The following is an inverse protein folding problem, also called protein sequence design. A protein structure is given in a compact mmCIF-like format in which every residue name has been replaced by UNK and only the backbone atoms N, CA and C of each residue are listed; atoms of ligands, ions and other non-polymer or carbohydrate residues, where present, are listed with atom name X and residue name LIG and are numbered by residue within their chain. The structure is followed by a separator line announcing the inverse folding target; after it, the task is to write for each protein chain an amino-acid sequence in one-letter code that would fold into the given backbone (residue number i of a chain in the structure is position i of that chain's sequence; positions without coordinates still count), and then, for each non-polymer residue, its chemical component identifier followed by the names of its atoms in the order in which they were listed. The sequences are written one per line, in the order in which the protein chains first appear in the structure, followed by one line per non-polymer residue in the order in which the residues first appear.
data_IF_712207403818
#
_entry.id   IF_712207403818
#
_cell.length_a   1.000
_cell.length_b   1.000
_cell.length_c   1.000
_cell.angle_alpha   90.00
_cell.angle_beta   90.00
_cell.angle_gamma   90.00
#
_symmetry.space_group_name_H-M   'P 1'
#
loop_
_entity.id
_entity.type
_entity.pdbx_description
1 polymer ?
#
# COMPACT_ATOMS: atom_id res chain seq x y z
N UNK A 1 4.94 -21.56 -11.45
CA UNK A 1 4.61 -20.23 -11.33
C UNK A 1 4.21 -19.32 -13.11
N UNK A 2 5.49 -19.45 -13.56
CA UNK A 2 5.44 -18.67 -15.22
C UNK A 2 3.79 -19.31 -15.69
N UNK A 3 3.89 -20.22 -15.81
CA UNK A 3 2.77 -21.24 -16.46
C UNK A 3 1.32 -20.48 -16.12
N UNK A 4 1.16 -20.46 -15.15
CA UNK A 4 -0.06 -20.55 -14.20
C UNK A 4 -0.06 -18.30 -14.71
N UNK A 5 0.79 -17.86 -14.50
CA UNK A 5 0.67 -16.54 -14.71
C UNK A 5 0.36 -16.65 -16.28
N UNK A 6 1.17 -17.24 -17.47
CA UNK A 6 0.49 -16.92 -18.96
C UNK A 6 -1.17 -17.40 -19.32
N UNK A 7 -1.55 -18.55 -18.04
CA UNK A 7 -3.09 -18.94 -18.23
C UNK A 7 -4.05 -17.72 -17.78
N UNK A 8 -3.72 -16.51 -17.19
CA UNK A 8 -4.42 -15.70 -16.51
C UNK A 8 -4.91 -15.15 -18.03
N UNK A 9 -6.19 -14.02 -17.73
CA UNK A 9 -6.62 -13.15 -18.26
C UNK A 9 -5.86 -11.86 -18.35
N UNK A 10 -5.88 -11.38 -19.53
CA UNK A 10 -4.95 -9.69 -19.71
C UNK A 10 -5.35 -8.79 -18.75
N UNK A 11 -6.79 -8.61 -18.33
CA UNK A 11 -7.08 -7.56 -17.24
C UNK A 11 -6.09 -8.27 -15.93
N UNK A 12 -5.76 -9.10 -15.83
CA UNK A 12 -5.62 -9.79 -14.51
C UNK A 12 -4.06 -9.11 -14.23
N UNK A 13 -3.10 -9.93 -15.19
CA UNK A 13 -1.86 -9.47 -15.34
C UNK A 13 -1.62 -8.12 -16.16
N UNK A 14 -2.37 -7.15 -16.45
CA UNK A 14 -2.29 -5.63 -16.49
C UNK A 14 -2.53 -4.91 -14.99
N UNK A 15 -3.41 -5.73 -13.90
CA UNK A 15 -3.32 -5.01 -12.94
C UNK A 15 -2.20 -5.29 -12.34
N UNK A 16 -2.13 -6.66 -12.13
CA UNK A 16 -0.99 -7.23 -11.54
C UNK A 16 0.50 -6.25 -11.54
N UNK A 17 0.72 -6.52 -12.57
CA UNK A 17 2.00 -5.62 -13.50
C UNK A 17 1.74 -3.73 -13.33
N UNK A 18 0.66 -3.25 -13.18
CA UNK A 18 0.46 -2.03 -12.86
C UNK A 18 0.58 -1.69 -11.34
N UNK A 19 0.03 -2.20 -10.64
CA UNK A 19 0.32 -2.27 -9.27
C UNK A 19 1.32 -2.43 -8.39
N UNK A 20 1.98 -3.53 -9.24
CA UNK A 20 3.85 -3.96 -8.83
C UNK A 20 4.73 -2.26 -9.33
N UNK A 21 4.44 -1.65 -10.46
CA UNK A 21 5.38 -0.20 -10.83
C UNK A 21 4.61 0.52 -9.46
N UNK A 22 3.39 0.56 -9.71
CA UNK A 22 2.83 1.57 -8.79
C UNK A 22 3.10 1.66 -7.14
N UNK A 23 3.12 0.66 -6.98
CA UNK A 23 3.80 -0.26 -5.54
C UNK A 23 5.33 0.60 -5.30
N UNK A 24 5.57 0.25 -6.40
CA UNK A 24 7.48 0.66 -6.01
C UNK A 24 7.21 2.06 -5.57
N UNK A 25 6.85 3.48 -7.16
CA UNK A 25 6.87 4.21 -7.09
C UNK A 25 6.04 4.92 -5.82
N UNK A 26 4.87 4.46 -5.40
CA UNK A 26 4.35 5.34 -4.18
C UNK A 26 5.39 4.96 -2.84
N UNK A 27 5.58 3.55 -2.90
CA UNK A 27 6.79 3.34 -1.52
C UNK A 27 7.91 4.25 -1.49
N UNK A 28 8.14 5.00 -2.90
CA UNK A 28 10.07 5.25 -2.62
C UNK A 28 9.43 6.62 -2.68
N UNK A 29 7.89 7.79 -2.57
CA UNK A 29 8.09 8.91 -2.13
C UNK A 29 6.88 9.07 -1.23
N UNK A 30 6.25 8.17 -0.70
CA UNK A 30 4.87 8.68 -0.01
C UNK A 30 5.54 8.62 1.43
N UNK A 31 6.61 7.91 2.48
CA UNK A 31 7.06 7.84 4.01
C UNK A 31 8.06 9.43 3.68
N UNK A 32 8.46 10.05 2.91
CA UNK A 32 9.03 11.24 2.68
C UNK A 32 8.49 12.59 2.26
N UNK A 33 7.19 12.81 1.89
CA UNK A 33 6.67 13.16 1.82
C UNK A 33 6.19 14.31 3.19
N UNK A 34 6.02 13.36 4.25
CA UNK A 34 6.21 13.84 5.81
C UNK A 34 6.93 14.28 6.44
N UNK A 35 8.44 14.08 5.45
CA UNK A 35 9.69 14.47 5.91
C UNK A 35 9.99 15.91 5.44
N UNK A 36 9.74 15.96 4.05
CA UNK A 36 9.54 16.88 3.01
C UNK A 36 8.56 18.41 3.75
N UNK A 37 8.20 18.06 4.42
CA UNK A 37 6.64 18.97 4.66
C UNK A 37 7.18 19.88 6.27
N UNK A 38 7.73 18.66 6.90
CA UNK A 38 8.71 19.25 8.35
C UNK A 38 9.62 19.62 7.81
N UNK A 39 10.90 19.80 6.66
CA UNK A 39 11.90 20.52 6.37
C UNK A 39 11.46 21.53 6.27
N UNK A 40 10.62 22.07 5.47
CA UNK A 40 9.95 23.08 4.74
C UNK A 40 9.27 24.31 5.89
N UNK A 41 8.57 23.19 6.38
CA UNK A 41 7.27 24.00 7.72
C UNK A 41 7.90 23.68 9.26
N UNK A 42 7.67 22.55 9.49
CA UNK A 42 8.05 22.10 11.23
C UNK A 42 7.12 20.55 11.10
N UNK A 43 7.62 19.71 11.70
CA UNK A 43 6.73 18.32 12.43
C UNK A 43 4.91 18.36 12.76
N UNK A 44 4.65 19.71 13.24
CA UNK A 44 3.43 19.91 13.92
C UNK A 44 2.90 20.04 12.58
N UNK A 45 2.99 20.61 11.32
CA UNK A 45 2.37 20.86 10.42
C UNK A 45 2.16 19.65 9.38
N UNK A 46 3.08 19.25 9.26
CA UNK A 46 3.49 17.67 8.78
C UNK A 46 2.42 16.61 9.36
N UNK A 47 2.24 16.78 10.71
CA UNK A 47 1.60 15.76 11.13
C UNK A 47 0.34 16.11 10.96
N UNK A 48 -0.48 17.62 10.89
CA UNK A 48 -1.68 17.90 10.70
C UNK A 48 -2.34 17.59 9.71
N UNK A 49 -1.38 17.86 8.92
CA UNK A 49 -1.67 18.01 7.42
C UNK A 49 -1.96 16.64 6.57
N UNK A 50 -1.10 15.54 7.47
CA UNK A 50 -1.08 13.90 6.90
C UNK A 50 -2.74 13.36 7.77
N UNK A 51 -2.83 14.32 8.73
CA UNK A 51 -4.01 13.59 9.72
C UNK A 51 -5.25 13.99 9.26
N UNK A 52 -5.28 15.22 8.72
CA UNK A 52 -6.87 15.85 7.94
C UNK A 52 -6.89 15.08 6.71
N UNK A 53 -6.02 14.69 5.94
CA UNK A 53 -6.01 14.24 4.61
C UNK A 53 -6.43 12.44 4.79
N UNK A 54 -6.28 12.08 5.76
CA UNK A 54 -6.65 10.44 6.56
C UNK A 54 -8.09 10.98 6.56
N UNK A 55 -8.58 12.08 7.51
CA UNK A 55 -10.16 12.13 7.71
C UNK A 55 -10.57 12.83 6.79
N UNK A 56 -10.17 13.31 5.68
CA UNK A 56 -11.12 13.52 4.17
C UNK A 56 -10.72 12.31 3.46
N UNK A 57 -10.23 11.19 3.08
CA UNK A 57 -10.04 10.09 2.63
C UNK A 57 -11.17 8.84 2.98
N UNK A 58 -11.28 8.94 4.50
CA UNK A 58 -12.38 7.83 4.74
C UNK A 58 -13.53 7.82 4.06
N UNK A 59 -14.54 9.13 4.01
CA UNK A 59 -15.82 8.81 3.53
C UNK A 59 -15.30 8.83 2.63
N UNK A 60 -14.64 9.48 1.48
CA UNK A 60 -14.38 8.93 0.05
C UNK A 60 -14.57 8.26 -0.46
N UNK A 61 -13.29 7.02 0.38
CA UNK A 61 -13.39 5.67 0.39
C UNK A 61 -14.64 4.92 0.26
N UNK A 62 -15.46 5.20 1.36
CA UNK A 62 -16.62 4.42 1.92
C UNK A 62 -17.76 4.38 0.33
N UNK A 63 -17.73 5.84 -0.03
CA UNK A 63 -18.49 6.19 -1.45
C UNK A 63 -18.14 5.84 -2.34
N UNK A 64 -16.92 5.37 -2.62
CA UNK A 64 -16.08 4.52 -3.50
C UNK A 64 -16.58 3.64 -4.63
N UNK A 65 -17.19 2.55 -2.82
CA UNK A 65 -17.50 1.55 -3.54
C UNK A 65 -19.26 1.53 -4.37
N UNK A 66 -19.56 2.80 -3.56
CA UNK A 66 -20.86 2.86 -4.31
C UNK A 66 -21.38 3.21 -6.05
N UNK A 67 -20.10 4.42 -6.10
CA UNK A 67 -19.82 4.94 -7.04
C UNK A 67 -19.41 4.22 -8.07
N UNK A 68 -18.65 2.87 -8.29
CA UNK A 68 -18.23 1.92 -8.66
C UNK A 68 -19.23 0.95 -9.44
N UNK A 69 -20.25 1.15 -8.60
CA UNK A 69 -21.55 -0.01 -8.80
C UNK A 69 -22.55 0.91 -9.55
N UNK A 70 -22.51 2.04 -10.39
CA UNK A 70 -22.96 3.11 -10.84
C UNK A 70 -22.61 3.66 -12.47
N UNK A 71 -21.21 3.84 -12.24
CA UNK A 71 -20.35 4.44 -13.51
C UNK A 71 -19.68 3.46 -14.08
N UNK A 72 -19.34 3.16 -15.31
CA UNK A 72 -18.30 2.66 -15.89
C UNK A 72 -17.07 2.26 -14.85
N UNK A 73 -16.69 1.34 -14.32
CA UNK A 73 -15.70 0.95 -13.75
C UNK A 73 -14.16 1.43 -14.20
N UNK A 74 -13.90 0.97 -16.02
CA UNK A 74 -12.98 1.13 -16.58
C UNK A 74 -13.04 2.77 -17.16
N UNK A 75 -13.77 3.74 -17.08
CA UNK A 75 -13.87 5.09 -17.14
C UNK A 75 -13.53 5.66 -15.76
N UNK A 76 -13.83 5.14 -14.49
CA UNK A 76 -13.52 5.35 -13.24
C UNK A 76 -12.25 5.54 -13.26
N UNK A 77 -11.51 4.40 -13.45
CA UNK A 77 -9.81 3.91 -13.16
C UNK A 77 -9.09 4.52 -14.14
N UNK A 78 -9.63 4.91 -15.10
CA UNK A 78 -8.80 5.68 -16.53
C UNK A 78 -9.02 7.25 -15.97
N UNK A 79 -10.10 7.65 -15.58
CA UNK A 79 -10.28 8.88 -15.04
C UNK A 79 -9.13 9.40 -13.83
N UNK A 80 -9.38 8.53 -12.61
CA UNK A 80 -8.46 8.55 -11.62
C UNK A 80 -7.14 8.13 -11.77
N UNK A 81 -6.94 7.45 -12.89
CA UNK A 81 -5.32 7.19 -13.15
C UNK A 81 -4.26 8.57 -13.53
N UNK A 82 -5.51 8.79 -14.55
CA UNK A 82 -4.90 10.21 -15.24
C UNK A 82 -4.56 11.05 -14.46
N UNK A 83 -5.97 11.42 -13.59
CA UNK A 83 -5.86 12.66 -12.72
C UNK A 83 -4.50 12.24 -11.82
N UNK A 84 -3.98 11.51 -10.89
CA UNK A 84 -3.01 10.85 -10.61
C UNK A 84 -1.86 11.69 -11.24
N UNK A 85 -1.38 10.69 -12.54
CA UNK A 85 -0.67 11.28 -12.93
C UNK A 85 -0.10 12.53 -12.96
N UNK A 86 -1.60 13.69 -13.24
CA UNK A 86 -1.37 15.27 -13.27
C UNK A 86 -0.96 15.64 -12.14
N UNK A 87 -1.50 14.62 -11.33
CA UNK A 87 -1.15 15.72 -9.65
C UNK A 87 0.12 15.52 -9.32
N UNK A 88 1.22 13.94 -9.91
CA UNK A 88 2.24 14.15 -9.67
C UNK A 88 2.81 14.80 -10.21
N UNK A 89 2.75 15.40 -11.37
CA UNK A 89 3.65 16.12 -12.23
C UNK A 89 3.39 17.80 -12.15
N UNK A 90 2.15 17.68 -10.97
CA UNK A 90 1.79 18.96 -10.65
C UNK A 90 2.75 19.33 -8.99
N UNK A 91 2.69 18.35 -8.73
CA UNK A 91 3.87 18.17 -7.12
C UNK A 91 5.56 18.12 -7.97
N UNK A 92 5.65 17.46 -8.72
CA UNK A 92 7.17 17.52 -9.22
C UNK A 92 7.84 19.18 -9.27
N UNK A 93 6.82 19.54 -10.15
CA UNK A 93 6.63 21.03 -10.82
C UNK A 93 6.90 22.10 -9.94
N UNK A 94 5.90 22.02 -8.67
CA UNK A 94 6.09 22.39 -7.45
C UNK A 94 6.96 22.31 -6.78
N UNK A 95 7.95 21.20 -7.10
CA UNK A 95 9.33 21.26 -5.95
C UNK A 95 10.28 21.83 -7.02
N UNK A 96 10.23 22.10 -7.94
CA UNK A 96 11.42 22.92 -9.21
C UNK A 96 10.82 24.95 -8.48
N UNK A 97 10.13 25.00 -7.88
CA UNK A 97 9.76 26.37 -7.94
C UNK A 97 10.23 26.86 -5.80
N UNK A 98 10.76 28.45 -5.87
CA UNK A 98 10.58 28.77 -4.93
C UNK A 98 9.72 28.23 -3.51
N UNK A 99 10.02 28.13 -2.14
CA UNK A 99 9.30 27.37 -1.14
C UNK A 99 8.04 28.49 -1.20
N UNK A 100 7.79 29.12 -1.51
CA UNK A 100 6.64 30.23 -1.71
C UNK A 100 5.17 28.68 -2.52
N UNK A 101 5.95 27.95 -3.30
CA UNK A 101 4.70 27.18 -4.38
C UNK A 101 4.52 26.19 -3.53
N UNK A 102 4.71 25.66 -1.86
CA UNK A 102 4.60 24.66 -0.93
C UNK A 102 2.71 24.58 -1.08
N UNK A 103 2.27 26.02 -0.79
CA UNK A 103 0.48 25.63 -1.27
C UNK A 103 0.41 24.71 -2.42
N UNK A 104 0.89 24.91 -3.46
CA UNK A 104 0.46 24.02 -4.61
C UNK A 104 0.91 22.87 -4.73
N UNK A 105 2.15 22.29 -4.03
CA UNK A 105 2.39 21.08 -3.81
C UNK A 105 1.25 20.20 -2.81
N UNK A 106 0.78 21.15 -1.70
CA UNK A 106 0.01 20.03 -0.87
C UNK A 106 -1.15 20.37 -1.43
N UNK A 107 -2.00 21.14 -2.77
CA UNK A 107 -3.27 21.17 -3.15
C UNK A 107 -2.98 19.86 -4.65
N UNK A 108 -1.90 19.67 -4.88
CA UNK A 108 -2.12 18.55 -6.10
C UNK A 108 -1.57 17.11 -4.80
N UNK A 109 -0.95 17.20 -3.94
CA UNK A 109 -1.06 15.88 -3.15
C UNK A 109 -2.40 15.29 -2.17
N UNK A 110 -3.20 16.28 -2.37
CA UNK A 110 -4.63 16.30 -1.61
C UNK A 110 -5.45 15.86 -2.73
N UNK A 111 -5.39 16.17 -4.02
CA UNK A 111 -5.98 16.10 -5.26
C UNK A 111 -5.02 14.38 -5.13
N UNK A 112 -4.09 14.40 -5.41
CA UNK A 112 -3.64 12.84 -5.73
C UNK A 112 -4.17 11.75 -4.44
N UNK A 113 -4.15 12.06 -3.42
CA UNK A 113 -4.26 11.29 -1.94
C UNK A 113 -6.18 10.63 -2.41
N UNK A 114 -6.95 11.62 -2.95
CA UNK A 114 -8.34 11.81 -2.94
C UNK A 114 -8.68 10.75 -4.65
N UNK A 115 -7.79 11.12 -5.38
CA UNK A 115 -8.30 9.60 -6.46
C UNK A 115 -7.11 8.49 -6.50
N UNK A 116 -6.42 8.39 -5.77
CA UNK A 116 -5.90 7.11 -4.86
C UNK A 116 -6.78 6.38 -4.31
N UNK A 117 -7.85 7.11 -3.48
CA UNK A 117 -8.63 6.56 -2.52
C UNK A 117 -10.25 6.09 -3.13
N UNK A 118 -10.49 6.73 -4.64
CA UNK A 118 -11.16 6.34 -5.30
C UNK A 118 -11.32 5.35 -6.14
N UNK A 119 -9.84 5.51 -6.80
CA UNK A 119 -9.11 4.48 -7.60
C UNK A 119 -9.48 2.77 -7.10
N UNK A 120 -9.17 2.56 -6.08
CA UNK A 120 -8.63 1.22 -5.35
C UNK A 120 -9.79 0.21 -5.25
N UNK A 121 -10.79 0.73 -5.06
CA UNK A 121 -12.37 -0.05 -5.11
C UNK A 121 -12.87 -0.12 -6.19
N UNK A 122 -12.27 0.72 -7.40
CA UNK A 122 -12.60 0.61 -9.00
C UNK A 122 -12.11 -0.71 -9.39
N UNK A 123 -11.12 -0.43 -9.12
CA UNK A 123 -9.60 -1.36 -9.42
C UNK A 123 -9.78 -2.87 -8.89
N UNK A 124 -10.19 -2.46 -7.69
CA UNK A 124 -10.34 -3.84 -6.74
C UNK A 124 -12.01 -4.51 -7.30
N UNK A 125 -12.83 -4.16 -7.80
CA UNK A 125 -13.99 -4.63 -8.77
C UNK A 125 -13.84 -4.98 -9.74
N UNK A 126 -12.92 -4.18 -11.06
CA UNK A 126 -12.71 -5.09 -12.28
C UNK A 126 -11.63 -5.95 -12.10
N UNK A 127 -10.87 -6.51 -10.66
CA UNK A 127 -9.54 -7.78 -10.66
C UNK A 127 -10.84 -8.73 -9.87
N UNK A 128 -11.65 -8.63 -9.24
CA UNK A 128 -13.12 -9.41 -8.86
C UNK A 128 -13.39 -10.25 -9.92
N UNK A 129 -14.51 -9.17 -11.13
CA UNK A 129 -15.01 -9.36 -12.08
C UNK A 129 -14.46 -10.32 -12.76
N UNK A 130 -12.90 -9.99 -12.72
CA UNK A 130 -11.58 -11.07 -13.89
C UNK A 130 -11.12 -12.34 -13.33
N UNK A 131 -11.42 -12.36 -11.94
CA UNK A 131 -10.87 -13.98 -10.68
C UNK A 131 -11.55 -14.64 -11.45
N UNK A 132 -11.12 -15.94 -11.75
CA UNK A 132 -11.61 -17.27 -11.66
C UNK A 132 -11.32 -18.21 -10.84
N UNK A 133 -11.68 -19.05 -9.85
CA UNK A 133 -11.68 -19.98 -8.80
C UNK A 133 -10.17 -20.86 -8.55
N UNK A 134 -9.62 -20.73 -10.20
CA UNK A 134 -8.56 -21.67 -10.29
C UNK A 134 -7.25 -20.67 -10.35
N UNK A 135 -7.59 -19.68 -10.23
CA UNK A 135 -6.15 -18.52 -10.20
C UNK A 135 -6.17 -17.58 -9.01
N UNK A 136 -7.47 -17.45 -8.61
CA UNK A 136 -7.38 -17.02 -7.35
C UNK A 136 -6.80 -16.63 -6.25
N UNK A 137 -6.59 -17.71 -5.52
CA UNK A 137 -5.10 -18.30 -4.75
C UNK A 137 -3.92 -17.55 -5.28
N UNK A 138 -3.78 -17.94 -6.51
CA UNK A 138 -2.31 -17.67 -7.12
C UNK A 138 -2.08 -16.17 -7.42
N UNK A 139 -3.34 -15.27 -7.70
CA UNK A 139 -3.29 -13.67 -7.80
C UNK A 139 -2.98 -13.27 -6.13
N UNK A 140 -4.00 -13.53 -5.32
CA UNK A 140 -3.66 -12.96 -4.08
C UNK A 140 -2.39 -13.18 -3.58
N UNK A 141 -1.87 -14.42 -4.10
CA UNK A 141 -0.50 -14.72 -3.32
C UNK A 141 0.88 -14.07 -4.15
N UNK A 142 0.20 -14.52 -5.04
CA UNK A 142 1.43 -13.32 -5.98
C UNK A 142 1.31 -12.13 -6.14
N UNK A 143 -0.02 -11.59 -5.92
CA UNK A 143 -0.47 -10.34 -5.90
C UNK A 143 0.31 -9.70 -4.36
N UNK A 144 0.32 -10.37 -3.62
CA UNK A 144 1.38 -10.36 -2.29
C UNK A 144 2.86 -9.89 -2.33
N UNK A 145 3.26 -11.18 -2.82
CA UNK A 145 4.82 -10.99 -3.19
C UNK A 145 5.24 -9.82 -3.94
N UNK A 146 4.48 -9.96 -5.20
CA UNK A 146 4.99 -8.32 -5.92
C UNK A 146 4.60 -7.05 -5.31
N UNK A 147 4.03 -7.13 -4.49
CA UNK A 147 3.77 -5.70 -3.52
C UNK A 147 4.89 -6.05 -2.26
N UNK A 148 5.61 -6.70 -1.35
CA UNK A 148 6.76 -6.68 -0.62
C UNK A 148 7.80 -6.32 -1.72
N UNK A 149 8.34 -7.07 -2.54
CA UNK A 149 9.18 -6.50 -3.66
C UNK A 149 9.08 -5.45 -4.23
N UNK A 150 7.99 -4.69 -4.45
CA UNK A 150 7.57 -3.74 -4.48
C UNK A 150 8.03 -2.21 -3.97
N UNK A 151 7.44 -3.03 -2.69
CA UNK A 151 7.57 -2.00 -1.56
C UNK A 151 9.60 -2.59 -1.26
N UNK A 152 10.24 -3.37 -1.31
CA UNK A 152 11.76 -3.08 -1.18
C UNK A 152 12.21 -2.36 -1.98
N UNK A 153 11.74 -2.36 -3.45
CA UNK A 153 12.34 -1.57 -4.14
C UNK A 153 12.12 0.18 -4.20
N UNK A 154 11.30 -0.02 -3.90
CA UNK A 154 10.52 1.30 -3.74
C UNK A 154 11.60 2.34 -2.52
N UNK A 155 11.56 1.67 -1.44
CA UNK A 155 11.81 2.15 -0.24
C UNK A 155 13.51 2.38 -0.75
N UNK A 156 13.99 1.69 -1.43
CA UNK A 156 15.74 1.58 -1.64
C UNK A 156 15.67 2.86 -2.72
N UNK A 157 14.82 3.10 -3.44
CA UNK A 157 14.81 4.20 -4.53
C UNK A 157 14.73 5.25 -3.78
N UNK A 158 13.29 5.85 -2.87
CA UNK A 158 12.91 6.62 -2.12
C UNK A 158 14.55 6.70 -1.13
N UNK A 159 14.98 6.16 -0.65
CA UNK A 159 16.53 6.78 0.02
C UNK A 159 17.56 7.20 -0.64
N UNK A 160 17.36 6.88 -1.76
CA UNK A 160 18.95 7.15 -3.01
C UNK A 160 18.06 8.70 -3.58
N UNK A 161 17.17 8.85 -3.59
CA UNK A 161 16.68 9.93 -4.27
C UNK A 161 15.96 11.31 -3.55
N UNK A 162 15.78 10.81 -2.14
CA UNK A 162 15.73 11.62 -1.29
C UNK A 162 16.42 12.95 -1.07
N UNK A 163 17.87 12.78 -0.40
CA UNK A 163 18.46 13.90 -0.44
C UNK A 163 19.03 14.57 -1.29
N UNK A 164 18.93 14.21 -2.90
CA UNK A 164 19.42 14.65 -4.23
C UNK A 164 18.59 15.19 -4.93
N UNK A 165 17.54 14.23 -5.21
CA UNK A 165 16.70 14.56 -6.34
C UNK A 165 15.55 14.30 -6.07
N UNK A 166 14.60 15.03 -4.91
CA UNK A 166 12.94 14.90 -4.85
C UNK A 166 12.32 15.08 -6.04
N UNK A 167 12.42 16.17 -6.57
CA UNK A 167 12.11 16.75 -7.80
C UNK A 167 11.55 15.32 -9.32
N UNK A 168 12.61 15.20 -9.43
CA UNK A 168 12.78 13.88 -10.32
C UNK A 168 12.29 12.64 -10.12
N UNK A 169 12.54 12.12 -8.89
CA UNK A 169 11.51 11.22 -7.95
C UNK A 169 10.53 11.33 -8.31
N UNK A 170 9.50 12.64 -8.30
CA UNK A 170 8.16 12.75 -8.28
C UNK A 170 7.71 12.43 -10.03
N UNK A 171 8.90 12.94 -10.79
CA UNK A 171 8.36 13.04 -12.48
C UNK A 171 8.61 11.56 -12.80
N UNK A 172 9.45 10.54 -12.19
CA UNK A 172 9.35 9.64 -12.78
C UNK A 172 8.38 8.93 -12.09
N UNK A 173 7.58 9.04 -11.08
CA UNK A 173 6.43 8.73 -10.10
C UNK A 173 4.49 9.43 -10.98
N UNK A 174 5.02 10.17 -11.99
CA UNK A 174 3.81 11.65 -12.78
C UNK A 174 4.05 10.23 -14.69
N UNK A 175 5.28 9.74 -14.58
CA UNK A 175 5.59 9.37 -15.68
C UNK A 175 4.90 7.47 -16.06
N UNK A 176 5.33 6.92 -14.74
CA UNK A 176 4.90 5.63 -14.19
C UNK A 176 3.66 5.30 -14.06
N UNK A 177 2.93 6.63 -13.65
CA UNK A 177 1.58 6.53 -13.47
C UNK A 177 0.53 6.77 -14.80
N UNK A 178 1.53 7.70 -15.80
CA UNK A 178 1.19 7.62 -16.82
C UNK A 178 1.45 6.66 -18.05
N UNK A 179 2.50 5.85 -17.69
CA UNK A 179 2.43 4.37 -18.46
C UNK A 179 1.23 3.70 -18.13
N UNK A 180 0.97 3.51 -16.85
CA UNK A 180 0.05 2.32 -16.35
C UNK A 180 -1.43 3.38 -17.01
N UNK A 181 -1.65 4.70 -17.04
CA UNK A 181 -3.19 4.64 -17.79
C UNK A 181 -2.85 4.40 -19.16
N UNK A 182 -1.47 4.32 -19.81
CA UNK A 182 -1.75 3.72 -21.21
C UNK A 182 -2.18 2.78 -21.59
N UNK A 183 -1.65 1.76 -20.41
CA UNK A 183 -1.85 0.08 -20.17
C UNK A 183 -2.96 -0.27 -20.27
N UNK A 184 -3.67 0.34 -19.10
CA UNK A 184 -5.32 0.02 -18.51
C UNK A 184 -6.09 0.72 -19.54
N UNK A 185 -5.65 1.44 -20.38
CA UNK A 185 -6.49 2.38 -21.79
C UNK A 185 -6.82 1.09 -22.74
N UNK A 186 -4.98 0.41 -23.06
CA UNK A 186 -5.08 -0.40 -23.84
C UNK A 186 -5.87 -1.66 -23.79
N UNK A 187 -5.51 -2.23 -22.57
CA UNK A 187 -6.14 -3.71 -22.15
C UNK A 187 -7.09 -4.31 -20.84
N UNK A 188 -7.83 -2.71 -20.07
CA UNK A 188 -8.47 -3.17 -19.79
C UNK A 188 -10.00 -3.23 -21.14
N UNK A 189 -10.46 -3.98 -20.76
CA UNK A 189 -11.62 -4.16 -22.04
C UNK A 189 -12.49 -3.13 -21.45
N UNK A 190 -13.23 -2.64 -22.54
CA UNK A 190 -14.81 -1.86 -22.04
C UNK A 190 -15.67 -2.47 -22.04
N UNK A 191 -16.47 -1.98 -20.48
CA UNK A 191 -17.67 -3.03 -20.15
C UNK A 191 -18.89 -2.47 -21.12
N UNK A 192 -19.90 -3.18 -21.50
CA UNK A 192 -19.90 -2.94 -22.64
C UNK A 192 -21.93 -3.07 -21.33
N UNK A 193 -21.70 -3.58 -20.74
CA UNK A 193 -23.01 -3.88 -19.71
C UNK A 193 -22.40 -2.49 -18.61
N UNK A 194 -23.13 -1.17 -19.03
CA UNK A 194 -23.70 -0.64 -17.54
C UNK A 194 -25.05 -1.68 -17.17
N UNK A 195 -25.11 -1.87 -16.21
CA UNK A 195 -26.39 -1.83 -15.27
C UNK A 195 -26.87 -0.53 -15.02
N UNK A 196 -28.43 -0.12 -15.38
CA UNK A 196 -28.53 1.14 -15.29
C UNK A 196 -28.79 0.95 -14.15
N UNK A 197 -28.39 1.22 -13.12
CA UNK A 197 -29.08 1.01 -11.66
C UNK A 197 -29.90 2.04 -11.78
N UNK A 198 -31.15 2.05 -10.84
CA UNK A 198 -32.16 3.25 -10.47
C UNK A 198 -31.35 3.83 -9.74
N UNK A 199 -32.24 5.18 -9.87
CA UNK A 199 -31.96 6.49 -9.60
C UNK A 199 -30.74 6.43 -8.30
N UNK A 200 -29.06 7.15 -8.42
CA UNK A 200 -28.51 7.50 -7.72
C UNK A 200 -29.09 7.86 -6.39
N UNK A 201 -29.22 7.29 -5.62
CA UNK A 201 -30.19 7.54 -3.87
C UNK A 201 -28.99 7.05 -2.84
N UNK A 202 -28.24 8.17 -2.24
CA UNK A 202 -27.43 8.47 -1.09
C UNK A 202 -27.99 7.79 0.04
N UNK A 203 -29.59 7.61 0.37
CA UNK A 203 -30.42 6.30 1.05
C UNK A 203 -29.96 5.09 1.24
N UNK A 204 -29.80 4.80 -0.02
CA UNK A 204 -29.30 3.20 -0.82
C UNK A 204 -28.16 2.85 0.18
N UNK A 205 -27.04 3.72 0.37
CA UNK A 205 -25.54 4.01 0.87
C UNK A 205 -25.73 3.28 2.32
N UNK A 206 -26.42 4.11 3.36
CA UNK A 206 -27.37 4.05 4.41
C UNK A 206 -27.77 2.59 4.82
N UNK A 207 -28.68 1.94 3.93
CA UNK A 207 -29.22 1.47 3.91
C UNK A 207 -28.79 0.08 3.83
N UNK A 208 -27.65 -0.39 3.02
CA UNK A 208 -26.69 -1.05 3.17
C UNK A 208 -25.50 -1.72 3.46
N UNK A 209 -25.04 -0.72 4.25
CA UNK A 209 -24.08 -0.25 5.13
C UNK A 209 -24.92 -0.91 5.98
N UNK A 210 -26.35 -0.28 6.32
CA UNK A 210 -26.63 -0.46 7.84
C UNK A 210 -27.53 -2.39 8.08
N UNK A 211 -27.19 -2.96 6.91
CA UNK A 211 -27.07 -4.00 6.97
C UNK A 211 -25.95 -5.19 7.38
N UNK A 212 -24.84 -4.76 6.81
CA UNK A 212 -23.54 -4.88 7.26
C UNK A 212 -22.99 -4.44 8.52
N UNK A 213 -23.17 -3.81 9.39
CA UNK A 213 -22.83 -2.86 10.22
C UNK A 213 -23.35 -4.14 11.75
N UNK A 214 -24.69 -4.77 11.27
CA UNK A 214 -25.56 -5.68 12.22
C UNK A 214 -25.01 -7.03 12.27
N UNK A 215 -23.92 -7.47 11.60
CA UNK A 215 -23.48 -8.54 11.59
C UNK A 215 -21.79 -8.17 12.41
N UNK A 216 -22.18 -8.61 13.83
CA UNK A 216 -21.27 -8.72 14.77
C UNK A 216 -19.70 -9.25 14.88
N UNK A 217 -19.62 -10.14 13.96
CA UNK A 217 -18.49 -11.14 13.72
C UNK A 217 -17.85 -10.66 12.71
N UNK A 218 -18.05 -10.07 11.72
CA UNK A 218 -17.94 -9.12 10.46
C UNK A 218 -17.45 -7.77 11.20
N UNK A 219 -18.20 -7.22 12.06
CA UNK A 219 -17.55 -5.62 12.33
C UNK A 219 -16.02 -5.78 13.19
N UNK A 220 -16.14 -7.00 14.52
CA UNK A 220 -14.96 -7.33 15.41
C UNK A 220 -13.81 -7.37 14.13
N UNK A 221 -14.19 -8.32 13.49
CA UNK A 221 -13.16 -8.70 12.23
C UNK A 221 -12.49 -7.65 11.51
N UNK A 222 -13.15 -7.01 11.09
CA UNK A 222 -13.16 -5.43 10.93
C UNK A 222 -12.66 -5.06 11.30
N UNK A 223 -12.63 -4.36 12.61
CA UNK A 223 -12.50 -3.47 13.62
C UNK A 223 -10.70 -3.69 14.14
N UNK A 224 -10.79 -5.20 14.20
CA UNK A 224 -8.93 -5.72 14.86
C UNK A 224 -8.46 -5.71 13.55
N UNK A 225 -8.93 -6.37 12.44
CA UNK A 225 -7.94 -5.64 11.39
C UNK A 225 -7.93 -4.41 10.75
N UNK A 226 -8.51 -3.54 11.11
CA UNK A 226 -8.51 -2.25 10.78
C UNK A 226 -7.35 -1.47 11.96
N UNK A 227 -7.18 -1.99 13.30
CA UNK A 227 -6.21 -1.74 14.27
C UNK A 227 -4.69 -2.29 13.40
N UNK A 228 -4.96 -3.35 13.36
CA UNK A 228 -3.33 -3.88 13.16
C UNK A 228 -2.76 -3.53 11.64
N UNK A 229 -3.81 -2.72 10.55
CA UNK A 229 -2.97 -2.44 9.56
C UNK A 229 -2.89 -1.06 10.00
N UNK A 230 -3.28 -0.65 10.84
CA UNK A 230 -3.41 1.32 11.57
C UNK A 230 -1.55 0.62 12.45
N UNK A 231 -1.66 0.01 12.66
CA UNK A 231 -0.05 -0.15 13.48
C UNK A 231 0.87 -0.53 12.39
N UNK A 232 0.57 -1.28 11.47
CA UNK A 232 1.66 -1.58 10.41
C UNK A 232 2.26 -0.12 9.54
N UNK A 233 0.82 0.32 9.27
CA UNK A 233 1.01 1.56 8.13
C UNK A 233 1.82 2.76 9.22
N UNK A 234 1.38 2.89 10.34
CA UNK A 234 1.93 4.10 11.38
C UNK A 234 3.35 3.66 11.79
N UNK A 235 3.81 2.77 11.64
CA UNK A 235 5.14 2.28 12.45
C UNK A 235 6.28 2.24 11.60
N UNK A 236 5.76 1.86 9.86
CA UNK A 236 6.76 2.22 8.82
C UNK A 236 6.91 3.40 9.12
N UNK A 237 6.08 4.57 9.35
CA UNK A 237 6.77 5.86 9.04
C UNK A 237 7.22 6.42 10.21
N UNK A 238 7.42 6.05 11.29
CA UNK A 238 7.18 6.09 12.59
C UNK A 238 9.02 5.52 12.66
N UNK A 239 9.32 4.24 12.56
CA UNK A 239 10.36 3.60 12.45
C UNK A 239 11.89 4.51 11.35
N UNK A 240 11.45 4.92 9.99
CA UNK A 240 11.91 5.79 9.42
C UNK A 240 12.30 7.02 10.09
N UNK A 241 11.42 7.62 10.47
CA UNK A 241 11.97 8.94 11.32
C UNK A 241 12.49 9.05 12.49
N UNK A 242 12.70 7.73 13.71
CA UNK A 242 12.74 7.74 14.31
C UNK A 242 14.44 7.32 14.45
N UNK A 243 14.45 6.47 13.49
CA UNK A 243 15.95 5.84 13.08
C UNK A 243 17.00 7.09 12.26
N UNK A 244 16.50 7.77 11.14
CA UNK A 244 16.77 8.90 11.06
C UNK A 244 17.46 10.33 11.97
N UNK A 245 16.74 10.19 13.39
CA UNK A 245 16.80 11.08 14.64
C UNK A 245 18.10 10.62 15.14
N UNK A 246 18.04 9.15 15.86
CA UNK A 246 18.37 8.24 16.87
C UNK A 246 19.52 7.41 16.47
N UNK A 247 19.41 7.40 15.04
CA UNK A 247 20.34 5.97 14.90
C UNK A 247 22.14 6.53 14.50
N UNK A 248 22.98 5.75 15.37
CA UNK A 248 24.39 6.73 15.29
C UNK A 248 24.65 5.29 13.79
N UNK A 249 24.98 6.71 12.93
CA UNK A 249 25.78 6.42 11.79
C UNK A 249 26.96 6.18 11.97
N UNK A 250 27.05 4.82 10.71
CA UNK A 250 28.66 3.64 11.08
C UNK A 250 29.04 3.21 9.68
N UNK A 251 29.87 3.56 9.80
CA UNK A 251 30.89 2.90 8.10
C UNK A 251 30.63 1.74 7.90
N UNK A 252 30.36 0.76 6.97
CA UNK A 252 30.61 -0.76 6.85
C UNK A 252 31.40 -0.75 5.56
N UNK A 253 32.39 -0.75 5.49
CA UNK A 253 33.45 -0.39 4.37
C UNK A 253 33.43 0.62 3.71
N UNK A 254 33.15 0.81 2.21
CA UNK A 254 32.74 2.01 1.63
C UNK A 254 31.50 2.86 1.51
N UNK A 255 30.57 1.57 2.86
CA UNK A 255 28.96 2.32 2.60
C UNK A 255 29.18 3.07 3.81
N UNK A 256 28.49 4.28 3.98
CA UNK A 256 28.01 4.80 5.01
C UNK A 256 26.60 4.78 5.18
N UNK A 257 26.18 4.34 6.37
CA UNK A 257 24.68 3.78 6.90
C UNK A 257 24.47 4.86 7.75
N UNK A 258 23.64 5.78 7.25
CA UNK A 258 22.55 6.53 8.08
C UNK A 258 21.54 5.91 8.48
N UNK A 259 21.16 6.31 9.51
CA UNK A 259 19.03 6.00 9.53
C UNK A 259 17.79 5.73 8.38
N UNK A 260 18.21 6.15 7.51
CA UNK A 260 17.40 6.22 6.42
C UNK A 260 17.49 5.15 5.57
N UNK A 261 19.08 4.68 5.29
CA UNK A 261 20.21 3.53 4.61
C UNK A 261 19.60 2.26 5.83
N UNK A 262 19.04 2.82 6.84
CA UNK A 262 19.11 1.66 8.05
C UNK A 262 17.67 1.23 7.86
N UNK A 263 16.69 2.35 7.91
CA UNK A 263 15.14 1.80 7.37
C UNK A 263 14.95 1.18 6.17
N UNK A 264 15.36 1.50 5.17
CA UNK A 264 15.70 0.77 3.87
C UNK A 264 16.51 -0.69 3.96
N UNK A 265 17.55 -1.54 4.57
CA UNK A 265 17.93 -2.55 4.92
C UNK A 265 17.00 -2.88 5.31
N UNK A 266 16.03 -2.43 6.58
CA UNK A 266 15.09 -3.41 7.10
C UNK A 266 13.97 -4.04 6.06
N UNK A 267 13.90 -2.36 5.33
CA UNK A 267 12.39 -3.10 4.35
C UNK A 267 12.59 -4.29 3.58
N UNK A 268 14.33 -4.04 3.27
CA UNK A 268 14.64 -5.49 2.03
C UNK A 268 14.77 -6.77 3.16
N UNK A 269 15.43 -6.77 3.83
CA UNK A 269 15.46 -7.59 4.68
C UNK A 269 14.43 -8.43 5.31
N UNK A 270 13.09 -7.21 5.82
CA UNK A 270 11.86 -8.32 5.89
C UNK A 270 11.22 -8.87 4.95
N UNK A 271 11.29 -8.39 3.50
CA UNK A 271 10.63 -8.89 2.01
C UNK A 271 11.42 -10.04 2.00
N UNK A 272 12.94 -9.72 1.80
CA UNK A 272 13.50 -11.20 1.69
C UNK A 272 13.37 -12.35 2.46
N UNK A 273 12.94 -12.08 4.07
CA UNK A 273 12.59 -12.84 4.82
C UNK A 273 10.85 -13.58 4.98
N UNK A 274 10.27 -12.51 4.17
CA UNK A 274 9.08 -12.70 4.28
C UNK A 274 9.11 -13.92 2.67
N UNK A 275 9.94 -13.59 1.53
CA UNK A 275 9.71 -15.04 0.44
C UNK A 275 10.52 -16.22 0.95
N UNK A 276 11.54 -16.00 1.67
CA UNK A 276 12.32 -17.51 1.92
C UNK A 276 11.24 -18.08 2.78
N UNK A 277 10.76 -17.67 4.40
CA UNK A 277 9.87 -17.65 4.84
C UNK A 277 8.44 -18.61 4.11
N UNK A 278 7.85 -17.89 3.53
CA UNK A 278 6.73 -18.25 2.67
C UNK A 278 6.07 -19.45 3.09
N UNK A 279 7.18 -20.41 2.55
CA UNK A 279 7.24 -22.01 2.16
C UNK A 279 7.30 -22.68 3.02
N UNK A 280 8.28 -22.35 4.43
CA UNK A 280 8.64 -23.06 5.64
C UNK A 280 6.88 -22.77 6.29
N UNK A 281 6.16 -21.31 6.51
CA UNK A 281 5.40 -21.30 7.37
C UNK A 281 3.83 -21.89 6.69
N UNK A 282 4.02 -21.60 5.37
CA UNK A 282 2.94 -22.98 4.63
C UNK A 282 2.79 -24.53 5.08
N UNK A 283 4.00 -24.83 5.14
CA UNK A 283 4.93 -26.22 5.69
C UNK A 283 3.87 -26.09 7.08
N UNK A 284 4.24 -25.43 7.79
CA UNK A 284 3.35 -25.29 9.32
C UNK A 284 2.06 -25.39 9.68
N UNK A 285 1.40 -24.82 8.89
CA UNK A 285 -0.20 -24.77 9.16
C UNK A 285 -0.70 -26.32 9.23
N UNK A 286 0.12 -26.87 8.80
CA UNK A 286 -0.16 -28.68 8.83
C UNK A 286 -0.22 -29.46 10.17
N UNK A 287 0.10 -29.17 11.08
CA UNK A 287 0.68 -29.19 12.00
C UNK A 287 0.51 -28.34 13.48
N UNK A 288 -0.34 -27.54 13.32
CA UNK A 288 -1.17 -26.40 14.21
C UNK A 288 -2.65 -26.24 13.78
N UNK A 289 -3.03 -25.91 15.09
CA UNK A 289 -4.69 -25.60 14.67
C UNK A 289 -4.61 -23.85 14.58
N UNK A 290 -5.69 -23.50 13.48
CA UNK A 290 -5.34 -22.24 13.14
C UNK A 290 -5.84 -21.04 14.12
N UNK A 291 -6.34 -21.79 15.41
CA UNK A 291 -6.34 -20.34 16.37
C UNK A 291 -4.98 -20.05 17.09
N UNK A 292 -3.91 -21.22 17.07
CA UNK A 292 -2.76 -21.36 17.91
C UNK A 292 -1.90 -20.50 16.64
N UNK A 293 -1.98 -21.32 15.73
CA UNK A 293 -1.15 -20.18 14.68
C UNK A 293 -1.37 -19.07 14.51
N UNK A 294 -2.31 -18.39 14.82
CA UNK A 294 -2.96 -17.23 14.79
C UNK A 294 -2.12 -16.14 16.33
N UNK A 295 -2.62 -16.86 17.36
CA UNK A 295 -1.81 -16.12 18.81
C UNK A 295 -0.08 -16.11 18.45
N UNK A 296 0.02 -16.90 18.12
CA UNK A 296 1.76 -17.34 17.61
C UNK A 296 2.23 -15.64 16.58
N UNK A 297 1.70 -15.69 15.71
CA UNK A 297 1.64 -14.67 14.41
C UNK A 297 1.55 -13.11 15.15
N UNK A 298 0.93 -13.45 16.07
CA UNK A 298 0.37 -11.77 16.97
C UNK A 298 1.28 -11.51 17.45
N UNK A 299 1.62 -12.07 18.06
CA UNK A 299 2.80 -12.54 19.49
C UNK A 299 4.05 -12.08 19.00
N UNK A 300 4.69 -12.68 18.00
CA UNK A 300 5.62 -12.29 17.35
C UNK A 300 5.77 -10.84 16.55
N UNK A 301 4.89 -10.82 16.20
CA UNK A 301 4.53 -9.20 15.36
C UNK A 301 4.58 -8.25 16.47
N UNK A 302 3.60 -8.35 17.45
CA UNK A 302 4.24 -6.73 19.02
C UNK A 302 5.74 -7.26 19.10
N UNK A 303 6.06 -8.35 19.37
CA UNK A 303 7.38 -8.32 19.86
C UNK A 303 8.69 -8.07 18.79
N UNK A 304 7.91 -8.01 17.41
CA UNK A 304 9.16 -7.97 16.57
C UNK A 304 9.13 -6.33 16.58
N UNK A 305 7.58 -5.16 16.52
CA UNK A 305 7.28 -4.04 16.82
C UNK A 305 7.95 -3.32 18.18
N UNK A 306 7.34 -3.80 18.96
CA UNK A 306 8.17 -3.36 20.05
C UNK A 306 9.87 -2.96 20.22
N UNK A 307 10.26 -3.82 19.84
CA UNK A 307 12.02 -3.94 19.20
C UNK A 307 12.48 -2.89 18.12
N UNK A 308 11.58 -2.90 16.94
CA UNK A 308 11.61 -2.02 16.66
C UNK A 308 12.04 -0.23 16.87
N UNK A 309 11.15 -0.22 18.19
CA UNK A 309 10.76 1.26 18.68
C UNK A 309 12.03 1.60 19.44
N UNK A 310 12.29 0.68 20.11
CA UNK A 310 13.65 0.49 21.56
C UNK A 310 15.05 0.33 20.67
N UNK A 311 15.39 -0.47 20.12
CA UNK A 311 16.67 -1.10 19.49
C UNK A 311 17.25 -0.04 18.57
N UNK A 312 18.83 0.46 18.38
CA UNK A 312 19.32 1.35 17.95
C UNK A 312 20.76 0.32 17.56
N UNK A 313 20.98 -0.94 18.14
CA UNK A 313 21.70 -1.61 17.39
C UNK A 313 21.40 -2.17 16.20
N UNK A 314 22.29 -1.93 14.71
CA UNK A 314 21.85 -2.93 13.49
C UNK A 314 22.23 -4.31 13.71
N UNK A 315 22.55 -5.15 14.40
CA UNK A 315 22.50 -6.42 14.31
C UNK A 315 21.34 -6.85 15.03
N UNK A 316 20.74 -6.56 16.25
CA UNK A 316 19.62 -6.86 16.36
C UNK A 316 18.38 -6.42 15.30
N UNK A 317 18.61 -5.32 15.23
CA UNK A 317 16.96 -4.55 14.44
C UNK A 317 17.17 -5.65 12.88
N UNK A 318 18.43 -6.26 12.68
CA UNK A 318 18.36 -6.90 11.31
C UNK A 318 17.30 -8.22 12.09
N UNK A 319 18.13 -8.33 13.03
CA UNK A 319 16.99 -10.10 14.15
C UNK A 319 15.74 -10.01 14.05
N UNK A 320 15.42 -8.78 14.19
CA UNK A 320 13.98 -8.71 14.72
C UNK A 320 12.92 -8.21 13.97
N UNK A 321 13.83 -7.96 12.47
CA UNK A 321 12.55 -7.36 11.26
C UNK A 321 13.04 -9.10 10.69
N UNK A 322 13.90 -10.29 11.04
CA UNK A 322 13.29 -11.54 10.50
C UNK A 322 12.51 -12.35 11.22
N UNK A 323 12.52 -11.91 12.46
CA UNK A 323 11.19 -12.31 13.38
C UNK A 323 9.74 -11.91 13.15
N UNK A 324 9.61 -10.96 12.66
CA UNK A 324 8.11 -9.87 12.33
C UNK A 324 7.91 -10.42 11.00
N UNK A 325 9.09 -10.53 9.73
CA UNK A 325 8.82 -11.07 8.39
C UNK A 325 8.11 -12.68 8.33
N UNK A 326 8.26 -13.37 9.64
CA UNK A 326 7.67 -14.48 9.62
C UNK A 326 6.01 -14.32 9.86
N UNK A 327 5.79 -13.12 10.42
CA UNK A 327 4.56 -13.16 10.76
C UNK A 327 3.62 -12.55 9.56
N UNK A 328 4.16 -11.72 8.30
CA UNK A 328 3.23 -11.41 7.54
C UNK A 328 2.90 -11.96 6.52
N UNK A 329 3.53 -13.25 6.32
CA UNK A 329 2.63 -14.57 5.42
C UNK A 329 2.03 -15.26 6.34
N UNK A 330 1.56 -14.94 7.59
CA UNK A 330 0.85 -15.87 8.27
C UNK A 330 -0.80 -14.91 8.23
N UNK A 331 -0.46 -14.07 8.59
CA UNK A 331 -2.28 -13.29 7.79
C UNK A 331 -2.53 -13.29 6.43
N UNK A 332 -1.79 -13.53 5.40
CA UNK A 332 -2.36 -13.37 4.35
C UNK A 332 -3.00 -14.73 4.28
N UNK A 333 -2.41 -15.72 4.25
CA UNK A 333 -3.29 -17.02 4.43
C UNK A 333 -4.36 -16.84 5.32
N UNK A 334 -4.23 -16.69 6.65
CA UNK A 334 -5.28 -16.94 7.18
C UNK A 334 -6.41 -15.90 6.79
N UNK A 335 -6.49 -14.41 6.24
CA UNK A 335 -7.39 -13.75 5.40
C UNK A 335 -8.00 -14.36 4.32
N UNK A 336 -7.18 -14.69 3.65
CA UNK A 336 -7.63 -16.15 2.53
C UNK A 336 -8.32 -17.31 2.37
N UNK A 337 -8.48 -17.25 4.02
CA UNK A 337 -9.24 -18.52 4.67
C UNK A 337 -10.84 -18.01 5.10
N UNK A 338 -10.46 -16.67 5.84
CA UNK A 338 -11.44 -16.55 6.58
C UNK A 338 -12.66 -15.58 5.68
N UNK A 339 -12.11 -14.89 3.96
CA UNK A 339 -13.10 -14.43 3.90
C UNK A 339 -13.68 -15.40 2.84
N UNK A 340 -13.28 -16.50 2.46
CA UNK A 340 -13.90 -17.62 1.70
C UNK A 340 -15.12 -18.52 3.03
N UNK A 341 -15.37 -18.34 4.06
CA UNK A 341 -16.15 -18.39 5.35
C UNK A 341 -16.92 -17.23 5.25
N UNK A 342 -16.81 -15.97 5.44
CA UNK A 342 -17.64 -15.09 5.68
C UNK A 342 -18.48 -14.42 4.43
N UNK A 343 -18.10 -14.87 2.84
CA UNK A 343 -19.28 -14.90 2.25
C UNK A 343 -19.69 -15.75 1.32
#
# INVERSE_FOLDING_TARGET
MIQKFNSMNVTLKVSLISSFFQSIITTAFLPFIALYLSDMVNARFSGIFLSVLVIITLPISLVSGHIVDHFSKRHLVLTYQLGMAVALFCMAMALLQPAEYLVYFCIAYVFFTILNSLEHPAMDAIVMDAVTPDVEKFIFKFGYWLNNTATAIGMLLGAAFYQSNKALMLFIAALTFFLVFIALLKWIPQTTHIKMASSYNIKDIFSNYGKVIKDKTYILLMFAFSLLLSAELSMSSYVALRLERTFESFSLFTFHIDGVKMFSILMVTNTISVVLFSYVILQGNKYFKEKHFLIIGFALYLIGYVSLTYLNSFSLLLIVTHRYAACDEWRNHLFSDLSRKTI
#
